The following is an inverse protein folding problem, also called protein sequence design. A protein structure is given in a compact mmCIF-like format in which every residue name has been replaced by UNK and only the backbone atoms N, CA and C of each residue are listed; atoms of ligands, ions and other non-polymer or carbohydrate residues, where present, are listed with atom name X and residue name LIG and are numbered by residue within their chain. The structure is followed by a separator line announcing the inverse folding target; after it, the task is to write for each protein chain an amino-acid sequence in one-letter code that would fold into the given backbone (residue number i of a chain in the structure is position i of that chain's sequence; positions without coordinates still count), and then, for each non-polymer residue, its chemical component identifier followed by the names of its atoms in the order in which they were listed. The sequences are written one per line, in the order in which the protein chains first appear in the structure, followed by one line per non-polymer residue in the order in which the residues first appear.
data_IF_118038146497
#
_entry.id   IF_118038146497
#
_cell.length_a   1.000
_cell.length_b   1.000
_cell.length_c   1.000
_cell.angle_alpha   90.00
_cell.angle_beta   90.00
_cell.angle_gamma   90.00
#
_symmetry.space_group_name_H-M   'P 1'
#
loop_
_entity.id
_entity.type
_entity.pdbx_description
1 polymer ?
#
# COMPACT_ATOMS: atom_id res chain seq x y z
N UNK A 1 -16.76 2.51 -12.93
CA UNK A 1 -16.44 1.92 -11.72
C UNK A 1 -15.94 0.62 -12.63
N UNK A 2 -14.15 0.57 -12.16
CA UNK A 2 -13.89 -0.51 -12.95
C UNK A 2 -13.91 -1.50 -12.04
N UNK A 3 -14.35 -3.05 -12.33
CA UNK A 3 -14.61 -3.91 -11.80
C UNK A 3 -13.13 -4.32 -10.92
N UNK A 4 -13.55 -4.87 -9.55
CA UNK A 4 -12.82 -5.64 -8.27
C UNK A 4 -13.39 -6.82 -8.21
N UNK A 5 -12.53 -7.67 -8.03
CA UNK A 5 -12.74 -8.76 -7.58
C UNK A 5 -10.99 -8.94 -5.53
N UNK A 6 -11.82 -9.98 -5.18
CA UNK A 6 -11.12 -9.99 -4.02
C UNK A 6 -11.07 -11.79 -4.21
N UNK A 7 -9.72 -12.07 -3.85
CA UNK A 7 -9.23 -13.58 -4.78
C UNK A 7 -7.93 -13.70 -3.40
N UNK A 8 -7.94 -15.26 -3.28
CA UNK A 8 -6.89 -15.44 -2.10
C UNK A 8 -5.78 -16.26 -3.11
N UNK A 9 -4.75 -15.96 -2.58
CA UNK A 9 -3.17 -17.28 -3.15
C UNK A 9 -2.46 -16.79 -2.44
N UNK A 10 -2.37 -18.46 -2.14
CA UNK A 10 -1.48 -18.89 -0.33
C UNK A 10 -2.00 -18.33 0.67
N UNK A 11 -3.02 -18.22 0.99
CA UNK A 11 -4.04 -18.19 2.12
C UNK A 11 -3.52 -16.13 2.09
N UNK A 12 -3.14 -15.30 1.31
CA UNK A 12 -3.01 -14.31 1.14
C UNK A 12 -4.02 -13.64 0.45
N UNK A 13 -5.17 -12.70 0.65
CA UNK A 13 -5.59 -12.08 0.55
C UNK A 13 -5.49 -11.25 -0.45
N UNK A 14 -6.31 -11.09 -2.04
CA UNK A 14 -6.22 -9.41 -2.55
C UNK A 14 -7.11 -8.75 -3.10
N UNK A 15 -7.13 -7.86 -3.40
CA UNK A 15 -8.25 -6.41 -4.18
C UNK A 15 -7.64 -6.50 -5.37
N UNK A 16 -7.74 -7.13 -6.46
CA UNK A 16 -7.61 -6.82 -7.76
C UNK A 16 -8.33 -5.83 -8.51
N UNK A 17 -8.34 -4.74 -9.36
CA UNK A 17 -8.87 -3.95 -10.01
C UNK A 17 -8.45 -4.19 -11.31
N UNK A 18 -9.15 -4.20 -12.62
CA UNK A 18 -8.95 -4.80 -14.09
C UNK A 18 -9.67 -3.13 -14.76
N UNK A 19 -8.44 -2.51 -15.91
CA UNK A 19 -9.06 -1.87 -16.89
C UNK A 19 -10.12 -2.57 -17.79
N UNK A 20 -10.71 -2.13 -18.74
CA UNK A 20 -11.57 -2.49 -19.57
C UNK A 20 -11.43 -3.11 -20.81
N UNK A 21 -10.09 -3.12 -20.59
CA UNK A 21 -9.87 -4.43 -21.63
C UNK A 21 -8.93 -5.63 -20.90
N UNK A 22 -9.23 -5.78 -19.45
CA UNK A 22 -8.65 -6.69 -18.41
C UNK A 22 -7.80 -6.69 -17.91
N UNK A 23 -7.07 -5.63 -18.23
CA UNK A 23 -5.21 -5.40 -17.64
C UNK A 23 -5.83 -4.79 -16.31
N UNK A 24 -4.75 -5.98 -15.22
CA UNK A 24 -4.51 -5.59 -14.05
C UNK A 24 -4.21 -3.63 -13.90
N UNK A 25 -4.66 -3.27 -13.13
CA UNK A 25 -4.08 -2.25 -13.08
C UNK A 25 -4.15 -1.59 -11.52
N UNK A 26 -4.78 -2.39 -10.56
CA UNK A 26 -4.48 -2.18 -9.22
C UNK A 26 -4.68 -3.38 -8.64
N UNK A 27 -3.58 -3.94 -7.66
CA UNK A 27 -3.63 -5.29 -6.68
C UNK A 27 -3.12 -4.30 -5.32
N UNK A 28 -4.15 -4.84 -4.35
CA UNK A 28 -3.67 -4.50 -2.72
C UNK A 28 -3.58 -5.84 -2.14
N UNK A 29 -3.25 -5.89 -0.58
CA UNK A 29 -3.68 -6.22 0.39
C UNK A 29 -3.19 -5.94 1.85
N UNK A 30 -4.21 -6.43 2.60
CA UNK A 30 -4.70 -5.99 4.07
C UNK A 30 -3.97 -6.95 4.68
N UNK A 31 -3.44 -8.59 4.37
CA UNK A 31 -3.65 -9.32 5.04
C UNK A 31 -1.91 -9.46 5.64
N UNK A 32 -1.97 -9.47 7.28
CA UNK A 32 -0.64 -8.83 7.75
C UNK A 32 0.19 -10.40 7.66
N UNK A 33 0.68 -11.15 7.11
CA UNK A 33 1.04 -12.43 7.03
C UNK A 33 1.87 -12.01 5.62
N UNK A 34 1.05 -11.37 4.36
CA UNK A 34 2.28 -11.20 3.14
C UNK A 34 3.04 -9.72 3.55
N UNK A 35 4.43 -10.52 2.63
CA UNK A 35 5.58 -9.79 2.97
C UNK A 35 5.97 -8.92 1.45
N UNK A 36 6.17 -7.54 1.03
CA UNK A 36 6.74 -7.69 0.06
C UNK A 36 7.89 -8.23 -0.06
N UNK A 37 9.25 -7.92 -1.29
CA UNK A 37 9.89 -8.83 -1.16
C UNK A 37 11.24 -8.06 -0.40
N UNK A 38 11.06 -6.77 0.08
CA UNK A 38 11.90 -6.18 0.67
C UNK A 38 11.61 -6.26 2.04
N UNK A 39 10.58 -7.19 2.64
CA UNK A 39 9.82 -7.62 3.42
C UNK A 39 9.00 -6.94 4.72
N UNK A 40 8.69 -5.93 3.79
CA UNK A 40 7.72 -4.59 4.32
C UNK A 40 6.14 -5.77 4.61
N UNK A 41 5.51 -5.31 5.43
CA UNK A 41 4.59 -6.33 5.86
C UNK A 41 3.21 -4.89 6.52
N UNK A 42 1.71 -5.05 6.19
CA UNK A 42 1.48 -4.64 7.04
C UNK A 42 1.75 -4.31 8.55
N UNK A 43 1.16 -3.42 9.37
CA UNK A 43 1.45 -3.28 10.47
C UNK A 43 2.91 -2.27 10.97
N UNK A 44 3.97 -2.56 9.83
CA UNK A 44 5.34 -2.08 9.63
C UNK A 44 5.49 -0.86 10.19
N UNK A 45 6.33 0.25 11.10
CA UNK A 45 6.18 1.27 11.16
C UNK A 45 6.70 2.43 9.79
N UNK A 46 6.06 3.53 9.64
CA UNK A 46 6.61 4.59 9.15
C UNK A 46 8.22 4.65 8.67
N UNK A 47 8.86 5.02 10.06
CA UNK A 47 10.27 4.83 10.16
C UNK A 47 10.99 3.35 9.46
N UNK A 48 10.54 2.47 9.94
CA UNK A 48 11.29 1.12 9.22
C UNK A 48 11.15 1.11 7.96
N UNK A 49 9.75 1.37 6.95
CA UNK A 49 9.20 1.60 5.83
C UNK A 49 10.39 2.40 4.89
N UNK A 50 10.88 3.39 5.73
CA UNK A 50 11.77 5.00 5.17
C UNK A 50 12.71 4.05 5.16
N UNK A 51 13.33 3.57 6.46
CA UNK A 51 14.76 3.03 6.19
C UNK A 51 15.08 1.93 5.51
N UNK A 52 14.17 1.15 4.73
CA UNK A 52 14.49 0.00 4.05
C UNK A 52 14.00 0.52 2.73
N UNK A 53 13.23 1.30 2.57
CA UNK A 53 12.91 1.95 1.09
C UNK A 53 14.16 2.78 0.77
N UNK A 54 14.68 3.14 1.55
CA UNK A 54 15.36 4.92 1.17
C UNK A 54 14.37 6.03 0.16
N UNK A 55 13.41 5.72 0.02
CA UNK A 55 12.42 6.32 -0.57
C UNK A 55 11.76 7.68 0.11
N UNK A 56 10.89 8.50 -0.37
CA UNK A 56 10.37 9.75 0.43
C UNK A 56 9.12 9.14 0.49
N UNK A 57 8.20 9.57 1.66
CA UNK A 57 6.79 9.61 1.67
C UNK A 57 6.24 10.59 0.52
N UNK A 58 5.36 10.42 -0.06
CA UNK A 58 4.16 11.19 -0.90
C UNK A 58 2.83 11.19 -0.41
N UNK A 59 2.59 12.46 -0.26
CA UNK A 59 1.20 12.48 0.45
C UNK A 59 0.21 12.61 -0.91
N UNK A 60 -0.59 11.59 -1.22
CA UNK A 60 -1.81 12.19 -2.00
C UNK A 60 -3.23 12.33 -1.21
N UNK A 61 -3.25 13.69 -1.67
CA UNK A 61 -4.72 13.98 -0.64
C UNK A 61 -5.99 13.65 -0.66
N UNK A 62 -6.66 13.42 0.20
CA UNK A 62 -8.26 12.54 0.51
C UNK A 62 -7.70 11.33 0.12
N UNK A 63 -6.79 10.40 -0.28
CA UNK A 63 -6.68 9.68 0.00
C UNK A 63 -5.14 8.56 0.60
N UNK A 64 -3.82 8.57 0.62
CA UNK A 64 -3.15 8.09 1.54
C UNK A 64 -1.93 8.97 1.67
N UNK A 65 -1.17 8.83 2.50
CA UNK A 65 0.25 8.73 2.39
C UNK A 65 1.06 7.84 1.74
N UNK A 66 2.03 7.64 1.06
CA UNK A 66 2.66 6.48 0.04
C UNK A 66 3.94 6.47 0.03
N UNK A 67 5.00 5.32 0.57
CA UNK A 67 6.18 5.20 0.71
C UNK A 67 6.43 4.29 -0.69
N UNK A 68 7.00 4.66 -1.91
CA UNK A 68 7.41 3.20 -2.79
C UNK A 68 8.11 2.56 -2.21
N UNK A 69 8.25 1.58 -3.00
CA UNK A 69 9.29 0.21 -2.58
C UNK A 69 9.23 -0.13 -4.16
N UNK A 70 11.33 -0.83 -4.37
CA UNK A 70 11.79 -0.87 -5.23
C UNK A 70 11.33 -1.94 -6.15
N UNK A 71 10.35 -2.76 -5.43
CA UNK A 71 9.64 -4.45 -5.88
C UNK A 71 8.41 -3.63 -6.97
N UNK A 72 8.12 -2.31 -6.86
CA UNK A 72 6.95 -1.41 -7.29
C UNK A 72 5.85 -1.67 -6.24
N UNK A 73 5.45 -2.63 -5.36
CA UNK A 73 4.87 -2.60 -3.95
C UNK A 73 4.92 -0.83 -3.73
N UNK A 74 4.04 -0.38 -2.88
CA UNK A 74 3.59 0.94 -2.03
C UNK A 74 3.49 0.33 -0.79
N UNK A 75 4.16 1.01 0.23
CA UNK A 75 2.98 0.78 1.38
C UNK A 75 2.43 2.39 2.05
N UNK A 76 1.32 1.96 2.39
CA UNK A 76 0.17 2.93 2.55
C UNK A 76 0.55 3.20 4.19
N UNK A 77 -0.45 4.29 4.23
CA UNK A 77 -0.46 5.16 5.52
C UNK A 77 -1.66 5.77 5.50
N UNK A 78 -2.26 6.15 6.18
CA UNK A 78 -3.86 7.15 6.57
C UNK A 78 -3.05 8.13 7.75
N UNK A 79 -3.94 9.08 7.96
CA UNK A 79 -3.83 9.96 9.27
C UNK A 79 -5.33 10.56 9.32
N UNK A 80 -6.02 10.65 10.14
CA UNK A 80 -7.38 11.37 10.60
C UNK A 80 -8.87 11.09 9.36
N UNK A 81 -9.51 12.04 9.62
CA UNK A 81 -10.84 11.42 9.13
C UNK A 81 -10.90 11.97 7.58
N UNK A 82 -9.52 12.93 6.88
CA UNK A 82 -9.31 12.80 5.39
C UNK A 82 -8.22 12.08 4.62
N UNK A 83 -7.69 10.68 5.72
CA UNK A 83 -6.66 9.89 5.46
C UNK A 83 -5.09 10.26 5.17
N UNK A 84 -5.06 11.73 5.66
CA UNK A 84 -4.27 12.70 5.42
C UNK A 84 -4.05 14.11 5.76
N UNK A 85 -4.76 13.58 7.01
CA UNK A 85 -4.77 15.41 7.67
C UNK A 85 -3.70 14.95 8.75
N UNK A 86 -2.34 16.42 8.57
CA UNK A 86 -1.47 16.81 9.34
C UNK A 86 -0.34 16.01 8.70
N UNK A 87 0.93 15.57 9.73
CA UNK A 87 2.32 14.76 8.85
C UNK A 87 1.82 13.11 9.95
N UNK A 88 2.74 12.63 9.24
CA UNK A 88 2.70 11.17 10.31
C UNK A 88 3.87 10.84 11.11
N UNK A 89 4.01 10.33 12.47
CA UNK A 89 3.96 9.92 12.87
C UNK A 89 5.12 8.74 12.60
N UNK A 90 6.11 8.59 13.18
CA UNK A 90 7.56 7.75 12.53
C UNK A 90 6.71 6.23 12.89
N UNK A 91 5.79 6.50 13.85
CA UNK A 91 5.40 5.04 14.27
C UNK A 91 4.50 4.29 13.62
N UNK A 92 3.95 5.39 12.66
CA UNK A 92 2.31 5.16 12.38
C UNK A 92 2.20 3.85 11.07
N UNK A 93 1.28 2.48 11.38
CA UNK A 93 1.54 1.70 10.56
C UNK A 93 0.92 1.72 9.40
N UNK A 94 1.85 0.37 8.31
CA UNK A 94 1.34 -0.08 7.43
C UNK A 94 -0.01 -0.06 7.14
N UNK A 95 -1.21 0.69 6.49
CA UNK A 95 -2.11 0.04 6.92
C UNK A 95 -2.59 -0.99 6.06
N UNK A 96 -1.61 -0.93 4.59
CA UNK A 96 -2.00 -1.33 3.59
C UNK A 96 -0.92 -1.54 2.60
N UNK A 97 -0.89 -2.86 1.73
CA UNK A 97 0.35 -2.89 0.37
C UNK A 97 -0.50 -2.95 -0.61
N UNK A 98 0.36 -2.24 -1.29
CA UNK A 98 -0.35 -1.93 -3.13
C UNK A 98 0.51 -1.92 -4.08
N UNK A 99 -0.06 -2.57 -5.34
CA UNK A 99 0.94 -2.32 -6.71
C UNK A 99 -0.41 -1.51 -7.59
N UNK A 100 0.53 -0.33 -8.72
CA UNK A 100 -0.62 -0.19 -9.24
C UNK A 100 0.10 0.76 -9.99
N UNK A 101 -0.35 1.03 -11.05
CA UNK A 101 0.50 1.44 -12.59
C UNK A 101 0.47 2.90 -12.63
N UNK A 102 1.36 3.74 -13.24
CA UNK A 102 1.78 4.97 -13.80
C UNK A 102 0.65 5.62 -13.92
#
# INVERSE_FOLDING_TARGET
MYPSYEVSYDDIEYTICVNGNRIINYISTETPDFRTPEGIAVGNTLEKVLEVSQAKLVKEKGWAFVVPLKSGWKAAFIQGASMTEGELAPNAPVIWLFKRGR
#
